data_IF_074897164723
#
_entry.id   IF_074897164723
#
_cell.length_a   1.000
_cell.length_b   1.000
_cell.length_c   1.000
_cell.angle_alpha   90.00
_cell.angle_beta   90.00
_cell.angle_gamma   90.00
#
_symmetry.space_group_name_H-M   'P 1'
#
loop_
_entity.id
_entity.type
_entity.pdbx_description
1 polymer ?
#
# COMPACT_ATOMS: atom_id res chain seq x y z
N UNK A 1 -9.77 -7.14 -1.86
CA UNK A 1 -9.64 -5.57 -1.45
C UNK A 1 -10.65 -5.62 -0.05
N UNK A 2 -9.94 -4.26 0.29
CA UNK A 2 -10.57 -3.71 1.34
C UNK A 2 -10.40 -1.90 1.69
N UNK A 3 -11.30 -1.33 2.22
CA UNK A 3 -11.49 0.08 2.22
C UNK A 3 -10.47 0.72 3.28
N UNK A 4 -9.92 1.75 3.12
CA UNK A 4 -9.71 2.84 4.74
C UNK A 4 -10.92 3.35 4.70
N UNK A 5 -11.57 3.43 5.91
CA UNK A 5 -12.76 4.45 6.34
C UNK A 5 -12.51 4.86 7.47
N UNK A 6 -12.99 6.56 7.82
CA UNK A 6 -13.15 7.26 8.42
C UNK A 6 -14.14 7.53 8.83
N UNK A 7 -14.78 7.65 10.10
CA UNK A 7 -16.38 7.64 10.33
C UNK A 7 -17.02 7.14 9.68
N UNK A 8 -18.04 7.45 8.99
CA UNK A 8 -18.74 7.47 8.09
C UNK A 8 -18.43 7.43 6.57
N UNK A 9 -17.31 7.65 6.31
CA UNK A 9 -17.08 7.69 5.14
C UNK A 9 -15.60 6.59 4.16
N UNK A 10 -16.21 6.48 3.21
CA UNK A 10 -14.86 6.01 2.77
C UNK A 10 -13.58 6.77 1.85
N UNK A 11 -12.27 6.54 2.31
CA UNK A 11 -11.84 7.52 1.90
C UNK A 11 -10.32 6.89 0.29
N UNK A 12 -10.48 5.89 0.80
CA UNK A 12 -9.57 4.75 -0.81
C UNK A 12 -10.09 3.39 -0.60
N UNK A 13 -9.89 3.04 -1.78
CA UNK A 13 -9.82 1.69 -1.91
C UNK A 13 -8.36 0.84 -1.41
N UNK A 14 -8.80 -0.06 -0.62
CA UNK A 14 -7.21 -0.90 -0.29
C UNK A 14 -6.75 -2.65 -0.71
N UNK A 15 -5.83 -2.16 -0.94
CA UNK A 15 -4.90 -3.31 -1.11
C UNK A 15 -4.15 -3.75 0.08
N UNK A 16 -4.23 -5.42 0.00
CA UNK A 16 -3.55 -5.53 1.58
C UNK A 16 -2.30 -6.45 0.77
N UNK A 17 -1.22 -6.25 1.65
CA UNK A 17 -0.15 -7.06 1.48
C UNK A 17 0.02 -8.11 2.66
N UNK A 18 -0.10 -9.26 3.05
CA UNK A 18 -0.37 -10.30 4.39
C UNK A 18 0.80 -10.96 4.36
N UNK A 19 1.58 -11.54 3.16
CA UNK A 19 2.51 -12.75 2.85
C UNK A 19 3.48 -11.88 2.71
N UNK A 20 4.77 -12.68 3.50
CA UNK A 20 6.27 -11.85 2.71
C UNK A 20 6.50 -11.72 1.11
N UNK A 21 6.27 -12.38 0.35
CA UNK A 21 6.56 -11.83 -1.25
C UNK A 21 5.24 -10.62 -1.64
N UNK A 22 4.32 -10.03 -1.31
CA UNK A 22 3.48 -9.13 -1.14
C UNK A 22 3.79 -8.49 -0.80
N UNK A 23 4.56 -8.12 0.83
CA UNK A 23 5.21 -6.90 1.42
C UNK A 23 6.35 -6.47 0.95
N UNK A 24 7.37 -7.57 0.40
CA UNK A 24 8.40 -7.10 -0.24
C UNK A 24 8.20 -6.20 -1.90
N UNK A 25 7.37 -6.97 -2.62
CA UNK A 25 7.40 -6.19 -3.75
C UNK A 25 6.64 -5.21 -3.33
N UNK A 26 5.89 -4.73 -2.73
CA UNK A 26 5.14 -3.45 -1.94
C UNK A 26 4.33 -2.98 -3.07
N UNK A 27 4.52 -1.46 -3.94
CA UNK A 27 4.24 -0.81 -4.82
C UNK A 27 5.18 -0.85 -5.96
N UNK A 28 6.20 -1.97 -6.14
CA UNK A 28 7.33 -1.58 -6.89
C UNK A 28 7.22 -2.31 -8.35
N UNK A 29 7.61 -1.71 -9.74
CA UNK A 29 7.13 -2.25 -10.92
C UNK A 29 5.84 -1.54 -11.22
N UNK A 30 4.92 -0.84 -10.62
CA UNK A 30 3.79 -0.19 -10.94
C UNK A 30 4.63 1.56 -11.10
N UNK A 31 3.93 2.10 -11.97
CA UNK A 31 4.09 3.59 -12.51
C UNK A 31 3.45 4.32 -12.01
N UNK A 32 2.10 4.06 -11.28
CA UNK A 32 1.12 4.69 -10.39
C UNK A 32 0.22 3.96 -10.12
N UNK A 33 -0.17 4.37 -9.00
CA UNK A 33 -1.64 3.86 -8.06
C UNK A 33 -2.72 4.96 -7.43
N UNK A 34 -3.64 4.17 -7.42
CA UNK A 34 -4.93 4.75 -6.80
C UNK A 34 -5.14 4.10 -5.44
N UNK A 35 -5.30 4.61 -4.17
CA UNK A 35 -5.90 3.93 -2.93
C UNK A 35 -4.44 3.79 -2.45
N UNK A 36 -4.80 2.73 -1.56
CA UNK A 36 -3.77 2.54 -0.76
C UNK A 36 -3.89 0.85 -0.40
N UNK A 37 -2.25 0.73 -0.16
CA UNK A 37 -1.76 -0.19 0.07
C UNK A 37 -1.25 -0.78 1.64
N UNK A 38 -2.02 -1.06 2.47
CA UNK A 38 -2.20 -1.73 3.91
C UNK A 38 -0.91 -3.06 4.19
N UNK A 39 0.00 -3.04 4.48
CA UNK A 39 1.19 -3.60 4.63
C UNK A 39 1.19 -4.04 6.32
N UNK A 40 0.56 -5.57 6.21
CA UNK A 40 0.27 -6.45 7.33
C UNK A 40 1.65 -7.64 7.75
N UNK A 41 2.42 -8.13 8.50
CA UNK A 41 3.01 -6.55 9.30
C UNK A 41 4.11 -5.98 8.94
N UNK A 42 3.78 -5.20 9.64
CA UNK A 42 4.89 -3.74 8.72
C UNK A 42 6.02 -3.32 9.81
N UNK A 43 7.15 -3.55 9.66
CA UNK A 43 8.24 -3.28 10.62
C UNK A 43 9.15 -2.19 9.52
N UNK A 44 9.20 -1.94 8.51
CA UNK A 44 9.41 -1.19 7.79
C UNK A 44 9.15 -0.85 6.47
N UNK A 45 9.29 0.78 5.86
CA UNK A 45 8.77 0.82 4.57
C UNK A 45 10.39 1.79 3.55
N UNK A 46 10.42 0.71 2.92
CA UNK A 46 11.29 1.49 1.88
C UNK A 46 11.24 2.40 0.01
N UNK A 47 12.07 3.14 0.43
CA UNK A 47 11.23 3.93 -1.24
C UNK A 47 11.96 3.78 -2.52
N UNK A 48 13.15 2.95 -2.07
CA UNK A 48 14.40 2.02 -3.01
C UNK A 48 13.64 1.69 -4.39
N UNK A 49 13.83 2.21 -5.49
CA UNK A 49 13.30 1.63 -6.67
C UNK A 49 11.54 1.96 -6.96
N UNK A 50 11.17 2.71 -5.77
CA UNK A 50 9.68 3.31 -6.15
C UNK A 50 10.10 4.19 -7.49
N UNK A 51 8.75 4.22 -8.60
CA UNK A 51 8.73 5.31 -9.77
C UNK A 51 7.66 6.10 -9.39
N UNK A 52 7.54 6.80 -8.25
CA UNK A 52 6.01 7.75 -7.82
C UNK A 52 6.58 7.81 -6.39
N UNK A 53 6.39 9.51 -6.44
CA UNK A 53 6.41 9.65 -4.68
C UNK A 53 4.92 8.94 -4.15
N UNK A 54 5.20 8.43 -2.71
CA UNK A 54 4.09 7.56 -2.00
C UNK A 54 4.24 8.39 -0.38
N UNK A 55 2.69 8.61 0.27
CA UNK A 55 2.46 8.92 1.53
C UNK A 55 2.35 7.33 2.41
N UNK A 56 3.20 7.61 3.70
CA UNK A 56 3.42 6.33 4.32
C UNK A 56 2.51 7.16 6.09
#
# INVERSE_FOLDING_TARGET
MGWIVSGARVLASAERASDPSSRRKGLLGRTSFSGALVIEPCNWVHTIGMKFAIDV
#
